data_IF_138305750949
#
_entry.id   IF_138305750949
#
_cell.length_a   1.000
_cell.length_b   1.000
_cell.length_c   1.000
_cell.angle_alpha   90.00
_cell.angle_beta   90.00
_cell.angle_gamma   90.00
#
_symmetry.space_group_name_H-M   'P 1'
#
loop_
_entity.id
_entity.type
_entity.pdbx_description
1 polymer ?
#
# COMPACT_ATOMS: atom_id res chain seq x y z
N UNK A 1 10.01 0.36 10.12
CA UNK A 1 11.08 0.79 9.25
C UNK A 1 11.28 -0.70 8.12
N UNK A 2 11.70 -1.71 8.14
CA UNK A 2 11.51 -2.92 7.14
C UNK A 2 10.37 -2.49 6.48
N UNK A 3 9.22 -2.85 6.34
CA UNK A 3 8.56 -2.26 5.25
C UNK A 3 8.17 -1.09 4.32
N UNK A 4 8.81 -0.27 4.83
CA UNK A 4 9.11 1.11 3.96
C UNK A 4 10.74 0.68 3.27
N UNK A 5 11.44 0.06 3.52
CA UNK A 5 12.41 0.25 3.19
C UNK A 5 12.61 -0.87 1.87
N UNK A 6 10.93 -2.37 2.12
CA UNK A 6 11.26 -2.75 1.19
C UNK A 6 10.06 -2.32 0.18
N UNK A 7 9.23 -1.58 0.72
CA UNK A 7 8.65 -0.84 -0.64
C UNK A 7 9.16 0.02 -1.49
N UNK A 8 10.07 0.99 -0.70
CA UNK A 8 10.85 1.65 -2.13
C UNK A 8 12.58 1.27 -2.12
N UNK A 9 12.61 -0.02 -2.28
CA UNK A 9 13.73 -1.06 -2.76
C UNK A 9 14.05 0.04 -3.25
N UNK A 10 13.35 -0.33 -4.91
CA UNK A 10 13.88 0.07 -6.14
C UNK A 10 14.67 1.67 -6.12
N UNK A 11 14.25 2.30 -5.31
CA UNK A 11 14.73 4.12 -5.29
C UNK A 11 15.74 4.25 -3.77
N UNK A 12 15.90 2.98 -2.99
CA UNK A 12 16.67 3.24 -1.88
C UNK A 12 17.82 1.77 -1.76
N UNK A 13 17.71 1.16 -2.88
CA UNK A 13 18.66 0.29 -3.32
C UNK A 13 20.02 0.99 -4.14
N UNK A 14 21.62 0.81 -3.87
CA UNK A 14 22.00 1.99 -4.16
C UNK A 14 23.46 2.42 -3.37
N UNK A 15 24.62 3.17 -3.63
CA UNK A 15 25.62 3.82 -2.71
C UNK A 15 24.96 4.99 -2.49
N UNK A 16 24.27 6.01 -2.85
CA UNK A 16 23.62 6.99 -2.52
C UNK A 16 23.18 7.04 -0.74
N UNK A 17 23.54 7.20 0.24
CA UNK A 17 23.43 7.50 1.45
C UNK A 17 21.84 8.42 1.81
N UNK A 18 21.26 7.97 2.67
CA UNK A 18 19.50 8.20 2.77
C UNK A 18 19.85 8.77 4.19
N UNK A 19 18.80 9.28 4.89
CA UNK A 19 18.45 9.29 6.30
C UNK A 19 17.05 9.02 6.67
N UNK A 20 17.10 8.27 7.86
CA UNK A 20 15.52 7.73 8.19
C UNK A 20 15.45 8.31 9.12
N UNK A 21 14.25 8.98 9.39
CA UNK A 21 13.63 10.16 10.77
C UNK A 21 12.72 8.81 11.44
N UNK A 22 12.98 8.75 12.20
CA UNK A 22 12.53 7.93 13.25
C UNK A 22 12.03 8.39 15.01
N UNK A 23 11.08 7.77 15.89
CA UNK A 23 10.61 8.01 16.88
C UNK A 23 10.86 6.96 17.45
N UNK A 24 11.81 6.02 16.96
CA UNK A 24 11.93 4.66 17.77
C UNK A 24 13.30 4.64 18.57
N UNK A 25 13.68 5.17 19.56
CA UNK A 25 14.90 5.19 20.39
C UNK A 25 15.88 4.29 20.29
N UNK A 26 15.23 2.63 20.14
CA UNK A 26 16.03 1.54 20.01
C UNK A 26 16.85 1.26 19.07
N UNK A 27 16.43 1.91 18.00
CA UNK A 27 17.35 1.94 16.78
C UNK A 27 18.41 2.64 16.67
N UNK A 28 18.49 3.49 17.72
CA UNK A 28 19.80 4.08 17.73
C UNK A 28 21.16 3.32 17.88
N UNK A 29 20.33 2.08 18.72
CA UNK A 29 21.80 1.56 19.08
C UNK A 29 21.91 0.18 18.72
N UNK A 30 20.69 -0.33 18.14
CA UNK A 30 20.59 -1.56 17.46
C UNK A 30 22.43 -1.65 16.52
N UNK A 31 22.39 -0.72 15.85
CA UNK A 31 23.89 -0.74 15.43
C UNK A 31 25.08 -0.63 15.99
N UNK A 32 25.26 -0.53 17.29
CA UNK A 32 26.00 -0.48 18.11
C UNK A 32 26.21 -1.49 19.34
N UNK A 33 25.65 -2.55 19.04
CA UNK A 33 25.30 -3.04 20.51
C UNK A 33 26.37 -4.07 20.14
N UNK A 34 27.03 -4.49 21.27
CA UNK A 34 28.31 -5.12 21.47
C UNK A 34 27.57 -6.72 21.26
N UNK A 35 26.63 -7.38 21.70
CA UNK A 35 26.08 -8.40 21.52
C UNK A 35 24.73 -8.33 21.02
N UNK A 36 24.75 -8.86 19.37
CA UNK A 36 23.85 -9.13 18.94
C UNK A 36 23.20 -10.10 19.14
N UNK A 37 21.34 -10.41 19.59
CA UNK A 37 20.82 -11.64 19.56
C UNK A 37 21.06 -12.36 17.84
N UNK A 38 20.78 -13.47 17.72
CA UNK A 38 20.55 -14.23 16.88
C UNK A 38 19.21 -13.70 15.62
N UNK A 39 18.17 -13.42 15.91
CA UNK A 39 17.05 -12.13 15.69
C UNK A 39 17.69 -10.91 14.79
N UNK A 40 18.39 -10.22 16.12
CA UNK A 40 18.84 -9.02 15.72
C UNK A 40 20.01 -9.14 14.58
N UNK A 41 20.58 -9.95 14.40
CA UNK A 41 21.64 -10.36 13.45
C UNK A 41 21.01 -10.38 11.96
N UNK A 42 20.02 -11.43 12.10
CA UNK A 42 18.99 -11.56 10.97
C UNK A 42 18.22 -10.01 10.34
N UNK A 43 18.01 -9.19 11.38
CA UNK A 43 17.51 -8.10 10.86
C UNK A 43 18.65 -7.46 10.44
N UNK A 44 19.87 -6.83 11.10
CA UNK A 44 21.01 -6.16 10.42
C UNK A 44 21.44 -6.82 9.33
N UNK A 45 21.59 -7.58 8.92
CA UNK A 45 22.22 -8.42 7.76
C UNK A 45 20.86 -8.04 6.84
N UNK A 46 19.80 -7.84 6.59
CA UNK A 46 18.25 -7.04 6.07
C UNK A 46 18.80 -6.00 5.46
N UNK A 47 19.13 -5.00 6.63
CA UNK A 47 19.63 -3.47 7.06
C UNK A 47 20.58 -3.43 5.72
N UNK A 48 21.81 -4.27 6.15
CA UNK A 48 23.22 -3.61 5.84
C UNK A 48 23.27 -3.95 4.05
N UNK A 49 22.50 -3.97 3.40
CA UNK A 49 21.78 -4.05 1.97
C UNK A 49 21.65 -2.45 1.85
N UNK A 50 21.16 -1.80 2.72
CA UNK A 50 20.95 -0.20 2.23
C UNK A 50 22.12 0.77 3.15
N UNK A 51 22.18 1.59 1.83
CA UNK A 51 23.32 2.64 2.81
C UNK A 51 22.42 3.95 3.58
N UNK A 52 22.25 3.72 4.38
CA UNK A 52 21.70 4.89 6.02
C UNK A 52 21.78 4.99 6.94
N UNK A 53 21.42 6.73 7.56
CA UNK A 53 21.68 7.10 8.78
C UNK A 53 20.55 7.41 9.19
N UNK A 54 20.59 6.85 10.47
CA UNK A 54 19.06 6.83 11.52
C UNK A 54 18.98 8.30 12.22
N UNK A 55 18.41 8.95 12.00
CA UNK A 55 18.17 10.12 13.10
C UNK A 55 17.17 10.17 14.12
N UNK A 56 17.56 10.62 15.23
CA UNK A 56 16.11 10.49 15.98
C UNK A 56 15.37 11.87 15.84
N UNK A 57 14.12 11.80 15.94
CA UNK A 57 13.32 13.03 16.24
C UNK A 57 12.20 12.86 16.60
N UNK A 58 12.21 13.32 17.78
CA UNK A 58 10.93 13.24 18.94
C UNK A 58 9.45 13.29 18.33
N UNK A 59 8.63 12.70 18.47
CA UNK A 59 7.24 12.28 18.20
C UNK A 59 6.50 13.88 18.06
N UNK A 60 6.36 14.35 19.81
CA UNK A 60 5.63 15.29 19.28
C UNK A 60 5.89 16.72 19.57
N UNK A 61 6.95 16.94 18.62
CA UNK A 61 7.00 18.08 18.03
C UNK A 61 7.74 18.49 16.48
N UNK A 62 7.24 17.35 15.96
CA UNK A 62 7.50 17.25 14.58
C UNK A 62 6.45 16.99 13.84
N UNK A 63 5.76 18.18 12.83
CA UNK A 63 4.69 17.68 11.75
C UNK A 63 5.01 16.41 11.05
N UNK A 64 5.86 16.37 10.60
CA UNK A 64 6.17 14.86 9.68
C UNK A 64 6.22 13.44 10.76
N UNK A 65 6.04 13.97 11.88
CA UNK A 65 5.92 12.46 12.82
C UNK A 65 4.61 12.51 12.59
N UNK A 66 3.51 13.84 13.37
CA UNK A 66 2.23 13.86 13.65
C UNK A 66 1.55 13.03 12.05
N UNK A 67 2.22 13.58 11.37
CA UNK A 67 1.70 13.40 9.75
C UNK A 67 2.24 11.38 9.23
N UNK A 68 3.29 11.72 9.53
CA UNK A 68 3.54 9.65 9.08
C UNK A 68 2.83 8.78 9.91
N UNK A 69 2.48 8.91 11.66
CA UNK A 69 1.70 8.21 12.26
C UNK A 69 -0.13 8.43 12.05
N UNK A 70 -0.31 9.47 11.35
CA UNK A 70 -1.50 9.75 10.55
C UNK A 70 -1.71 8.77 9.93
N UNK A 71 -1.20 8.74 8.40
CA UNK A 71 -0.86 8.12 7.64
C UNK A 71 -1.01 6.40 7.42
N UNK A 72 -0.25 6.00 9.13
CA UNK A 72 0.39 4.84 9.12
C UNK A 72 -0.89 3.88 9.84
N UNK A 73 -1.91 4.62 10.93
CA UNK A 73 -3.34 4.65 11.45
C UNK A 73 -4.03 4.36 10.59
N UNK A 74 -3.93 4.84 9.08
CA UNK A 74 -5.27 4.79 8.21
C UNK A 74 -5.64 3.44 7.79
N UNK A 75 -6.78 2.43 8.40
CA UNK A 75 -7.21 1.17 7.98
C UNK A 75 -7.50 1.64 6.57
N UNK A 76 -7.35 2.58 5.49
CA UNK A 76 -7.34 2.39 3.78
C UNK A 76 -5.86 2.45 3.59
N UNK A 77 -4.96 2.25 4.61
CA UNK A 77 -3.67 2.31 3.81
C UNK A 77 -3.19 1.04 3.07
N UNK A 78 -3.48 -0.10 3.68
CA UNK A 78 -3.13 -1.12 2.33
C UNK A 78 -3.92 -1.14 0.92
N UNK A 79 -5.22 -0.15 0.57
CA UNK A 79 -5.68 0.44 0.04
C UNK A 79 -5.04 1.01 -0.93
N UNK A 80 -4.42 2.40 -0.50
CA UNK A 80 -3.84 3.35 -0.82
C UNK A 80 -2.57 3.24 -2.21
N UNK A 81 -2.26 1.96 -1.88
CA UNK A 81 -0.94 1.67 -2.81
C UNK A 81 -1.28 1.36 -4.73
N UNK A 82 -2.91 1.84 -4.54
CA UNK A 82 -2.96 1.36 -5.87
C UNK A 82 -3.19 3.05 -6.17
N UNK A 83 -2.13 3.71 -6.46
CA UNK A 83 -1.85 4.89 -7.36
C UNK A 83 -3.03 5.14 -7.93
N UNK A 84 -4.42 6.10 -7.93
CA UNK A 84 -5.37 5.72 -8.36
C UNK A 84 -5.25 7.04 -9.51
N UNK A 85 -4.59 6.11 -10.87
CA UNK A 85 -4.39 6.87 -11.89
C UNK A 85 -6.19 7.28 -12.54
N UNK A 86 -5.95 8.35 -11.77
CA UNK A 86 -6.61 9.54 -12.85
C UNK A 86 -6.84 9.56 -14.01
N UNK A 87 -7.01 8.49 -15.07
CA UNK A 87 -7.13 8.50 -16.24
C UNK A 87 -8.19 8.42 -17.03
N UNK A 88 -8.82 9.14 -18.08
CA UNK A 88 -10.21 9.19 -18.85
C UNK A 88 -10.97 8.10 -19.02
N UNK A 89 -9.51 7.33 -19.01
CA UNK A 89 -9.96 6.16 -19.79
C UNK A 89 -10.79 5.36 -18.89
N UNK A 90 -10.72 5.18 -17.95
CA UNK A 90 -11.73 4.32 -17.17
C UNK A 90 -12.81 5.53 -17.10
N UNK A 91 -13.31 6.37 -17.52
CA UNK A 91 -14.92 6.67 -17.82
C UNK A 91 -14.92 6.33 -18.79
N UNK A 92 -13.82 6.86 -20.02
CA UNK A 92 -14.66 6.21 -21.26
C UNK A 92 -15.21 4.12 -21.17
N UNK A 93 -13.99 3.40 -20.75
CA UNK A 93 -14.64 1.99 -20.63
C UNK A 93 -15.83 2.04 -19.90
N UNK A 94 -15.82 2.71 -18.75
CA UNK A 94 -17.25 2.34 -18.04
C UNK A 94 -18.92 3.07 -18.76
N UNK A 95 -18.45 4.18 -19.57
CA UNK A 95 -19.26 4.38 -20.66
C UNK A 95 -19.66 3.17 -21.83
N UNK A 96 -18.43 2.80 -22.50
CA UNK A 96 -18.38 1.59 -23.13
C UNK A 96 -19.51 0.82 -23.15
N UNK A 97 -19.11 0.52 -21.45
CA UNK A 97 -19.88 -0.99 -20.78
C UNK A 97 -20.84 -0.81 -20.95
N UNK A 98 -21.84 0.71 -20.47
CA UNK A 98 -23.23 0.54 -20.50
C UNK A 98 -24.00 0.45 -21.61
N UNK A 99 -23.33 0.71 -22.82
CA UNK A 99 -24.05 0.81 -24.22
C UNK A 99 -23.85 -0.47 -24.70
N UNK A 100 -22.63 -1.72 -24.23
CA UNK A 100 -22.79 -2.71 -24.88
C UNK A 100 -23.90 -3.37 -24.77
N UNK A 101 -24.74 -4.23 -25.84
CA UNK A 101 -25.77 -5.06 -25.74
C UNK A 101 -25.27 -6.06 -25.04
N UNK A 102 -24.61 -6.98 -24.74
CA UNK A 102 -24.30 -7.88 -23.94
C UNK A 102 -23.48 -8.01 -22.27
N UNK A 103 -23.43 -6.72 -22.03
CA UNK A 103 -22.66 -6.64 -20.70
C UNK A 103 -22.90 -5.48 -20.19
N UNK A 104 -24.35 -4.94 -21.06
CA UNK A 104 -24.97 -3.97 -19.65
C UNK A 104 -25.98 -4.36 -18.69
N UNK A 105 -26.39 -5.64 -18.71
CA UNK A 105 -27.43 -6.01 -18.67
C UNK A 105 -26.26 -6.46 -16.78
N UNK A 106 -24.99 -6.78 -16.64
CA UNK A 106 -24.39 -7.57 -15.93
C UNK A 106 -24.28 -6.28 -15.05
N UNK A 107 -23.64 -4.84 -15.51
CA UNK A 107 -22.78 -3.59 -15.00
C UNK A 107 -24.32 -3.29 -14.62
N UNK A 108 -25.44 -3.14 -14.25
CA UNK A 108 -26.24 -3.00 -14.08
C UNK A 108 -26.84 -3.91 -12.69
N UNK A 109 -26.67 -5.25 -12.59
CA UNK A 109 -26.71 -6.49 -12.08
C UNK A 109 -25.70 -6.15 -10.41
N UNK A 110 -24.41 -5.78 -11.10
CA UNK A 110 -23.63 -5.56 -10.41
C UNK A 110 -23.70 -3.98 -9.78
N UNK A 111 -23.99 -2.77 -10.02
CA UNK A 111 -24.29 -1.67 -9.45
C UNK A 111 -25.74 -1.89 -8.61
N UNK A 112 -26.49 -2.95 -8.88
CA UNK A 112 -27.92 -2.32 -8.05
C UNK A 112 -27.45 -3.40 -6.71
N UNK A 113 -26.32 -4.17 -6.28
CA UNK A 113 -25.62 -4.81 -4.81
C UNK A 113 -27.00 -5.75 -3.95
N UNK A 114 -27.35 -5.68 -3.50
CA UNK A 114 -28.57 -5.50 -2.36
C UNK A 114 -29.53 -6.11 -3.19
N UNK A 115 -30.18 -5.32 -4.18
CA UNK A 115 -31.24 -5.08 -5.02
C UNK A 115 -31.27 -5.84 -6.27
N UNK A 116 -29.85 -6.53 -6.56
CA UNK A 116 -29.55 -7.40 -7.78
C UNK A 116 -30.59 -8.37 -7.80
N UNK A 117 -31.75 -8.61 -9.16
CA UNK A 117 -32.28 -9.82 -9.62
C UNK A 117 -31.79 -10.14 -10.29
N UNK A 118 -31.36 -11.79 -10.05
CA UNK A 118 -31.24 -12.43 -11.02
C UNK A 118 -31.86 -12.36 -12.45
N UNK A 119 -33.24 -12.07 -12.54
CA UNK A 119 -33.62 -12.11 -13.39
C UNK A 119 -33.22 -10.99 -14.43
N UNK A 120 -32.40 -10.08 -14.19
CA UNK A 120 -32.30 -8.97 -14.92
C UNK A 120 -30.96 -9.71 -15.78
N UNK A 121 -30.18 -10.51 -15.85
CA UNK A 121 -29.37 -11.32 -16.17
C UNK A 121 -29.63 -11.95 -17.60
N UNK A 122 -29.32 -12.50 -18.61
CA UNK A 122 -29.23 -13.55 -19.62
C UNK A 122 -28.95 -14.75 -19.47
N UNK A 123 -29.98 -15.54 -19.41
CA UNK A 123 -29.81 -16.93 -19.45
C UNK A 123 -28.36 -17.63 -19.57
N UNK A 124 -26.94 -17.23 -20.33
CA UNK A 124 -26.07 -17.18 -20.30
C UNK A 124 -25.37 -17.36 -19.17
N UNK A 125 -25.50 -15.84 -18.51
CA UNK A 125 -24.95 -15.54 -17.44
C UNK A 125 -25.76 -15.84 -15.81
N UNK A 126 -26.68 -16.21 -15.83
CA UNK A 126 -27.50 -16.99 -14.91
C UNK A 126 -26.98 -18.10 -14.64
N UNK A 127 -26.53 -19.28 -15.71
CA UNK A 127 -25.80 -20.38 -16.00
C UNK A 127 -24.37 -20.02 -15.41
N UNK A 128 -23.89 -18.80 -15.10
CA UNK A 128 -22.26 -19.29 -14.73
C UNK A 128 -22.47 -18.83 -13.26
N UNK A 129 -23.12 -18.34 -12.78
CA UNK A 129 -23.73 -17.99 -11.44
C UNK A 129 -23.74 -19.06 -10.44
N UNK A 130 -24.05 -20.27 -10.64
CA UNK A 130 -23.64 -21.44 -9.91
C UNK A 130 -22.68 -22.41 -10.11
#
# INVERSE_FOLDING_TARGET
>A
MKYALVKFRVHLLGSRPFVIYTDHASWRTVTNSPHLSQRMARWLSFFAEYNFRVEYKTGKLNLFNVLADALSRRPDSELAHITRVTTVLYDRIRMAYRNDESLASLVRFLAADKEAKSEWLSPRQRSRLH
#
